data_IF_097566421051
#
_entry.id   IF_097566421051
#
_cell.length_a   1.000
_cell.length_b   1.000
_cell.length_c   1.000
_cell.angle_alpha   90.00
_cell.angle_beta   90.00
_cell.angle_gamma   90.00
#
_symmetry.space_group_name_H-M   'P 1'
#
loop_
_entity.id
_entity.type
_entity.pdbx_description
1 polymer ?
#
# COMPACT_ATOMS: atom_id res chain seq x y z
N UNK A 1 -7.94 18.96 -2.51
CA UNK A 1 -7.16 19.40 -3.35
C UNK A 1 -6.70 18.74 -5.31
N UNK A 2 -6.85 19.41 -6.15
CA UNK A 2 -7.07 18.82 -7.42
C UNK A 2 -5.29 19.05 -7.57
N UNK A 3 -5.08 17.71 -7.88
CA UNK A 3 -3.36 17.45 -8.46
C UNK A 3 -3.39 17.33 -10.27
N UNK A 4 -2.80 17.89 -10.38
CA UNK A 4 -3.05 18.12 -12.19
C UNK A 4 -1.22 18.37 -12.95
N UNK A 5 -1.32 17.74 -14.09
CA UNK A 5 -0.44 17.87 -14.85
C UNK A 5 1.18 17.69 -14.17
N UNK A 6 1.18 16.35 -13.13
CA UNK A 6 2.28 16.31 -12.12
C UNK A 6 2.82 15.14 -12.27
N UNK A 7 4.12 14.68 -12.57
CA UNK A 7 4.76 13.65 -12.04
C UNK A 7 4.46 12.98 -10.89
N UNK A 8 4.05 12.09 -10.56
CA UNK A 8 3.47 11.57 -9.51
C UNK A 8 4.22 10.52 -8.74
N UNK A 9 4.75 9.47 -8.37
CA UNK A 9 5.29 8.45 -7.70
C UNK A 9 4.19 8.06 -6.64
N UNK A 10 3.77 6.86 -6.74
CA UNK A 10 2.72 6.03 -5.80
C UNK A 10 3.90 5.13 -5.53
N UNK A 11 4.09 5.03 -4.41
CA UNK A 11 4.86 3.93 -3.73
C UNK A 11 4.39 3.01 -2.96
N UNK A 12 3.58 1.58 -3.49
CA UNK A 12 3.23 0.36 -3.07
C UNK A 12 1.90 0.18 -4.14
N UNK A 13 1.62 -0.98 -4.61
CA UNK A 13 1.08 -1.30 -5.59
C UNK A 13 -0.47 -2.13 -5.02
N UNK A 14 -0.75 -1.74 -3.55
CA UNK A 14 -1.64 -2.65 -2.99
C UNK A 14 -2.76 -2.19 -3.55
N UNK A 15 -3.92 -2.44 -2.98
CA UNK A 15 -5.57 -2.18 -4.01
C UNK A 15 -6.01 -0.29 -3.94
N UNK A 16 -5.03 -0.11 -2.46
CA UNK A 16 -5.21 1.34 -2.07
C UNK A 16 -3.99 2.52 -2.97
N UNK A 17 -2.81 1.73 -3.56
CA UNK A 17 -2.43 2.39 -4.57
C UNK A 17 -2.74 2.15 -5.98
N UNK A 18 -3.53 0.98 -6.13
CA UNK A 18 -4.11 1.31 -8.02
C UNK A 18 -5.21 1.77 -7.66
N UNK A 19 -5.96 1.94 -7.18
CA UNK A 19 -7.88 2.86 -7.15
C UNK A 19 -6.83 4.47 -7.05
N UNK A 20 -5.85 5.12 -6.13
CA UNK A 20 -5.08 6.09 -6.05
C UNK A 20 -4.48 6.67 -7.51
N UNK A 21 -4.05 5.70 -8.40
CA UNK A 21 -3.02 5.78 -9.51
C UNK A 21 -4.32 6.35 -10.48
N UNK A 22 -5.65 5.01 -10.45
CA UNK A 22 -6.11 5.61 -11.41
C UNK A 22 -6.86 7.03 -11.41
N UNK A 23 -7.20 7.15 -10.07
CA UNK A 23 -7.68 8.64 -9.89
C UNK A 23 -6.80 9.71 -10.34
N UNK A 24 -5.83 9.46 -9.72
CA UNK A 24 -4.24 10.76 -10.26
C UNK A 24 -4.33 10.62 -11.81
N UNK A 25 -4.42 9.56 -12.38
CA UNK A 25 -4.43 9.57 -14.06
C UNK A 25 -5.42 9.82 -14.97
N UNK A 26 -7.10 9.76 -13.65
CA UNK A 26 -7.82 10.26 -14.24
C UNK A 26 -7.81 11.91 -14.56
N UNK A 27 -6.90 12.91 -13.74
CA UNK A 27 -6.76 14.02 -13.32
C UNK A 27 -6.10 14.30 -14.14
N UNK A 28 -5.38 14.05 -15.14
CA UNK A 28 -4.43 14.32 -15.69
C UNK A 28 -3.10 14.19 -15.20
N UNK A 29 -2.53 13.56 -14.76
CA UNK A 29 -1.45 13.49 -13.87
C UNK A 29 -0.42 12.09 -14.33
N UNK A 30 1.05 12.40 -14.29
CA UNK A 30 1.51 10.87 -15.32
C UNK A 30 2.04 10.34 -14.22
N UNK A 31 1.87 9.15 -13.71
CA UNK A 31 2.27 8.14 -12.80
C UNK A 31 3.23 7.31 -13.03
N UNK A 32 3.85 7.29 -11.76
CA UNK A 32 5.23 5.96 -11.81
C UNK A 32 4.40 5.17 -10.79
N UNK A 33 4.04 4.43 -10.55
CA UNK A 33 4.12 2.96 -10.09
C UNK A 33 5.31 2.26 -9.33
N UNK A 34 5.81 2.56 -8.43
CA UNK A 34 6.59 1.58 -7.49
C UNK A 34 6.31 0.54 -6.45
N UNK A 35 6.50 -0.79 -6.59
CA UNK A 35 6.25 -1.53 -5.91
C UNK A 35 7.48 -2.63 -6.13
N UNK A 36 8.05 -2.95 -4.09
CA UNK A 36 9.10 -3.72 -3.81
C UNK A 36 8.78 -4.90 -4.38
N UNK A 37 7.87 -5.50 -4.62
CA UNK A 37 7.54 -6.64 -4.88
C UNK A 37 8.13 -7.77 -6.16
N UNK A 38 8.06 -8.60 -6.74
CA UNK A 38 8.53 -8.78 -7.66
C UNK A 38 7.61 -8.61 -9.18
N UNK A 39 6.02 -7.99 -8.69
CA UNK A 39 5.43 -8.05 -9.56
C UNK A 39 3.99 -6.87 -8.94
N UNK A 40 3.13 -6.60 -9.51
CA UNK A 40 2.44 -5.52 -9.56
C UNK A 40 1.12 -6.31 -8.81
N UNK A 41 0.75 -5.49 -7.73
CA UNK A 41 -0.73 -5.64 -6.40
C UNK A 41 -0.26 -7.26 -6.22
N UNK A 42 0.36 -7.43 -4.97
CA UNK A 42 0.95 -8.72 -4.65
C UNK A 42 -0.50 -8.83 -3.33
N UNK A 43 -1.04 -9.78 -3.20
CA UNK A 43 -2.16 -9.98 -2.71
C UNK A 43 -3.55 -9.00 -3.13
N UNK A 44 -3.49 -8.67 -4.03
CA UNK A 44 -4.68 -8.07 -4.33
C UNK A 44 -5.77 -8.95 -5.40
N UNK A 45 -7.03 -8.46 -4.87
CA UNK A 45 -8.12 -9.47 -5.82
C UNK A 45 -7.52 -9.26 -7.41
N UNK A 46 -7.34 -10.66 -8.17
CA UNK A 46 -7.59 -10.36 -9.28
C UNK A 46 -8.15 -9.67 -9.55
N UNK A 47 -9.67 -9.84 -9.89
CA UNK A 47 -11.10 -9.16 -10.69
C UNK A 47 -10.98 -7.45 -10.41
N UNK A 48 -9.82 -6.88 -9.22
CA UNK A 48 -9.57 -5.50 -9.32
C UNK A 48 -8.28 -5.26 -10.11
N UNK A 49 -7.63 -6.14 -10.50
CA UNK A 49 -6.20 -6.23 -10.70
C UNK A 49 -6.31 -6.28 -12.35
N UNK A 50 -7.28 -6.82 -12.31
CA UNK A 50 -7.54 -6.90 -14.64
C UNK A 50 -8.65 -5.94 -14.39
N UNK A 51 -9.16 -5.07 -13.42
CA UNK A 51 -10.01 -3.78 -14.45
C UNK A 51 -9.33 -2.59 -13.81
N UNK A 52 -8.18 -2.43 -12.82
CA UNK A 52 -7.32 -1.66 -12.87
C UNK A 52 -6.12 -1.37 -14.01
N UNK A 53 -5.66 -2.43 -14.10
CA UNK A 53 -4.18 -2.41 -15.39
C UNK A 53 -4.96 -1.99 -16.50
N UNK A 54 -5.62 -2.54 -17.20
CA UNK A 54 -5.48 -2.08 -18.38
C UNK A 54 -6.05 -0.58 -18.61
N UNK A 55 -6.28 0.39 -17.80
CA UNK A 55 -6.61 1.45 -17.57
C UNK A 55 -5.37 2.31 -17.43
N UNK A 56 -4.63 1.66 -16.28
CA UNK A 56 -3.26 2.61 -15.69
C UNK A 56 -2.30 2.48 -17.35
N UNK A 57 -2.55 1.08 -17.94
CA UNK A 57 -1.80 0.91 -19.08
C UNK A 57 -1.93 1.62 -20.64
N UNK A 58 -3.04 1.95 -20.53
CA UNK A 58 -3.89 3.08 -21.62
C UNK A 58 -3.54 4.43 -21.38
N UNK A 59 -3.21 4.92 -19.77
CA UNK A 59 -2.70 5.90 -19.77
C UNK A 59 -1.71 6.21 -19.43
N UNK A 60 -0.17 5.15 -20.00
CA UNK A 60 0.90 5.37 -20.20
C UNK A 60 1.60 5.39 -18.94
N UNK A 61 1.16 4.56 -17.71
CA UNK A 61 1.59 4.55 -16.15
C UNK A 61 2.95 3.99 -16.35
N UNK A 62 4.06 4.52 -15.86
CA UNK A 62 4.94 3.68 -15.40
C UNK A 62 5.21 2.28 -14.18
N UNK A 63 5.15 1.48 -14.50
CA UNK A 63 5.71 0.33 -13.04
C UNK A 63 6.71 -0.03 -13.30
N UNK A 64 7.30 0.11 -11.81
CA UNK A 64 8.39 -0.28 -11.34
C UNK A 64 8.42 -1.41 -10.35
N UNK A 65 8.94 -2.23 -10.53
CA UNK A 65 8.83 -3.72 -9.88
C UNK A 65 9.86 -4.15 -9.28
N UNK A 66 10.28 -4.87 -8.30
CA UNK A 66 11.60 -5.01 -7.19
C UNK A 66 12.29 -3.73 -6.97
N UNK A 67 11.40 -2.95 -6.52
CA UNK A 67 12.22 -1.76 -6.22
C UNK A 67 11.68 -0.78 -4.99
N UNK A 68 12.44 -0.53 -3.84
CA UNK A 68 12.56 -0.22 -2.83
C UNK A 68 12.85 1.28 -2.54
N UNK A 69 12.07 2.05 -2.08
CA UNK A 69 12.22 3.30 -2.12
C UNK A 69 13.24 3.57 -0.66
N UNK A 70 13.97 4.55 -1.31
CA UNK A 70 15.11 4.81 0.06
C UNK A 70 15.01 5.76 0.71
N UNK A 71 14.96 7.05 -0.53
CA UNK A 71 14.86 8.06 0.27
C UNK A 71 13.72 9.35 -1.14
N UNK A 72 12.90 10.17 -0.31
CA UNK A 72 12.30 11.43 -0.87
C UNK A 72 12.97 12.63 -0.84
N UNK A 73 13.33 12.92 -2.19
CA UNK A 73 13.90 14.19 -2.06
C UNK A 73 13.49 15.44 -2.53
N UNK A 74 13.52 16.74 -3.15
CA UNK A 74 12.57 17.81 -3.56
C UNK A 74 11.82 17.69 -4.80
N UNK A 75 12.49 16.84 -5.33
CA UNK A 75 11.97 16.92 -6.95
C UNK A 75 12.48 15.55 -7.39
N UNK A 76 12.36 14.72 -6.50
CA UNK A 76 12.97 12.69 -7.23
C UNK A 76 13.05 11.96 -5.49
N UNK A 77 12.61 10.78 -6.25
CA UNK A 77 12.76 9.54 -5.11
C UNK A 77 14.21 8.80 -5.86
N UNK A 78 14.98 8.45 -4.49
CA UNK A 78 15.94 7.34 -4.95
C UNK A 78 15.26 5.90 -4.61
N UNK A 79 15.34 4.61 -5.31
CA UNK A 79 15.15 3.89 -5.48
C UNK A 79 16.08 2.43 -5.12
N UNK A 80 16.08 1.61 -5.13
CA UNK A 80 17.27 0.05 -4.87
C UNK A 80 16.24 -0.68 -5.29
N UNK A 81 17.01 -1.29 -6.42
CA UNK A 81 16.46 -2.66 -6.83
C UNK A 81 17.18 -3.94 -5.85
N UNK A 82 15.88 -4.58 -4.93
CA UNK A 82 16.02 -5.67 -4.15
C UNK A 82 16.79 -6.34 -4.50
N UNK A 83 16.45 -6.99 -5.69
CA UNK A 83 17.83 -8.15 -5.99
C UNK A 83 19.20 -7.67 -6.47
N UNK A 84 19.32 -6.65 -6.69
CA UNK A 84 21.02 -6.34 -7.60
C UNK A 84 21.78 -5.36 -6.33
N UNK A 85 20.76 -4.49 -5.32
CA UNK A 85 21.17 -3.44 -5.07
C UNK A 85 21.75 -2.16 -5.49
N UNK A 86 21.14 -1.90 -6.80
CA UNK A 86 21.81 -1.00 -7.79
C UNK A 86 20.79 0.49 -7.04
N UNK A 87 20.99 1.80 -7.12
CA UNK A 87 20.31 3.03 -6.98
C UNK A 87 19.83 3.31 -8.05
N UNK A 88 18.39 4.01 -8.12
CA UNK A 88 18.10 4.68 -9.35
C UNK A 88 17.16 5.98 -8.81
N UNK A 89 17.60 7.19 -9.43
CA UNK A 89 16.96 8.34 -9.39
C UNK A 89 15.58 8.48 -10.50
N UNK A 90 14.41 9.20 -9.74
CA UNK A 90 13.43 9.14 -10.49
C UNK A 90 12.72 10.32 -10.26
N UNK A 91 13.09 11.56 -11.07
CA UNK A 91 12.09 12.49 -11.18
C UNK A 91 10.41 12.45 -10.61
N UNK A 92 10.32 13.13 -9.84
CA UNK A 92 8.67 13.47 -9.53
C UNK A 92 8.42 14.93 -8.89
N UNK A 93 6.90 15.01 -8.74
CA UNK A 93 6.58 16.37 -8.18
C UNK A 93 6.20 16.25 -6.96
N UNK A 94 5.42 15.03 -7.13
CA UNK A 94 4.77 14.27 -5.66
C UNK A 94 5.06 13.00 -5.95
N UNK A 95 5.02 12.62 -4.29
CA UNK A 95 5.33 11.49 -3.64
C UNK A 95 3.66 11.29 -2.98
N UNK A 96 3.21 9.76 -3.16
CA UNK A 96 1.96 9.32 -2.83
C UNK A 96 2.75 7.53 -2.26
N UNK A 97 2.76 7.98 -1.00
CA UNK A 97 3.23 6.66 0.11
C UNK A 97 1.59 5.64 0.16
N UNK A 98 1.76 3.94 -0.10
CA UNK A 98 0.63 3.38 -0.05
C UNK A 98 1.40 2.28 0.26
N UNK A 99 1.93 2.49 1.47
CA UNK A 99 3.15 1.13 1.63
C UNK A 99 1.89 0.59 2.61
N UNK A 100 0.60 0.26 2.91
CA UNK A 100 0.14 -0.83 3.94
C UNK A 100 0.15 -0.09 5.29
N UNK A 101 -0.16 -1.19 6.16
CA UNK A 101 -0.75 -1.06 7.06
C UNK A 101 0.20 -1.74 8.38
N UNK A 102 0.24 -1.76 9.19
CA UNK A 102 1.10 -2.53 10.55
C UNK A 102 -0.17 -2.74 11.95
N UNK A 103 -0.31 -3.92 12.66
CA UNK A 103 -0.98 -3.94 13.54
C UNK A 103 -0.18 -2.96 14.79
N UNK A 104 -1.31 -2.10 15.39
CA UNK A 104 -1.07 -1.34 16.60
C UNK A 104 -1.91 -1.79 17.48
N UNK A 105 -0.98 -2.47 18.66
CA UNK A 105 -1.50 -3.27 20.01
C UNK A 105 -0.87 -2.35 20.96
N UNK A 106 -0.18 -1.24 21.17
CA UNK A 106 -0.03 -0.33 22.32
C UNK A 106 -0.81 -0.51 23.39
N UNK A 107 -2.47 -0.14 23.07
CA UNK A 107 -3.00 -0.45 24.03
C UNK A 107 -3.67 -1.35 24.64
N UNK A 108 -3.48 -2.40 24.27
CA UNK A 108 -3.35 -4.24 24.62
C UNK A 108 -2.56 -4.06 25.84
N UNK A 109 -1.18 -4.14 25.10
CA UNK A 109 0.29 -4.10 25.59
C UNK A 109 0.24 -3.51 26.94
N UNK A 110 -0.43 -2.22 27.11
CA UNK A 110 -0.58 -1.37 28.18
C UNK A 110 -1.32 -1.98 29.50
N UNK A 111 -2.37 -2.80 28.97
CA UNK A 111 -3.76 -2.98 29.82
C UNK A 111 -3.86 -4.69 29.84
N UNK A 112 -3.27 -5.40 29.60
CA UNK A 112 -3.16 -6.77 29.39
C UNK A 112 -2.99 -7.56 30.93
N UNK A 113 -2.23 -6.45 31.94
CA UNK A 113 -2.11 -6.86 32.82
C UNK A 113 -3.11 -6.71 34.14
N UNK A 114 -3.65 -5.94 33.91
CA UNK A 114 -4.40 -5.08 34.84
C UNK A 114 -5.97 -5.99 34.52
N UNK A 115 -6.28 -6.06 33.89
CA UNK A 115 -8.09 -6.99 33.41
C UNK A 115 -7.40 -8.64 33.31
N UNK A 116 -8.44 -9.13 33.70
CA UNK A 116 -7.95 -10.74 33.93
C UNK A 116 -8.85 -11.40 32.57
N UNK A 117 -9.86 -10.68 31.81
CA UNK A 117 -10.24 -11.03 30.50
C UNK A 117 -9.77 -9.40 29.44
N UNK A 118 -9.05 -9.81 28.38
CA UNK A 118 -8.49 -8.55 27.67
C UNK A 118 -8.20 -9.73 26.45
N UNK A 119 -9.10 -9.02 25.03
CA UNK A 119 -8.93 -9.54 23.62
C UNK A 119 -8.36 -8.55 22.72
N UNK A 120 -7.22 -9.08 22.10
CA UNK A 120 -7.03 -8.51 21.15
C UNK A 120 -7.40 -9.01 19.77
N UNK A 121 -8.36 -8.51 18.79
CA UNK A 121 -8.74 -8.68 17.66
C UNK A 121 -9.02 -7.86 16.67
N UNK A 122 -9.30 -8.26 14.96
CA UNK A 122 -8.84 -7.29 14.11
C UNK A 122 -7.94 -6.61 14.04
N UNK A 123 -7.70 -5.46 13.21
CA UNK A 123 -6.29 -4.99 12.97
C UNK A 123 -5.33 -4.46 13.70
N UNK A 124 -5.70 -4.10 15.05
CA UNK A 124 -4.80 -3.78 15.63
C UNK A 124 -4.34 -5.40 16.26
N UNK A 125 -4.34 -6.44 16.31
CA UNK A 125 -4.08 -7.76 16.40
C UNK A 125 -2.96 -8.34 15.02
N UNK A 126 -3.86 -8.73 13.90
CA UNK A 126 -3.46 -9.19 12.58
C UNK A 126 -4.44 -8.63 11.24
N UNK A 127 -3.32 -7.80 10.94
CA UNK A 127 -3.72 -7.32 9.71
C UNK A 127 -4.52 -8.17 9.02
N UNK A 128 -5.62 -7.51 8.62
CA UNK A 128 -6.94 -8.37 7.47
C UNK A 128 -7.67 -7.64 6.83
N UNK A 129 -8.89 -8.46 5.91
CA UNK A 129 -10.06 -7.74 5.83
C UNK A 129 -10.89 -7.99 6.71
N UNK A 130 -11.99 -6.98 6.04
CA UNK A 130 -13.29 -7.31 6.64
C UNK A 130 -13.71 -8.44 7.74
N UNK A 131 -13.77 -9.37 6.96
CA UNK A 131 -13.96 -10.79 6.87
C UNK A 131 -13.39 -11.46 8.09
N UNK A 132 -11.85 -10.77 7.83
CA UNK A 132 -10.78 -11.39 9.30
C UNK A 132 -10.89 -11.07 10.89
N UNK A 133 -11.80 -9.67 10.13
CA UNK A 133 -11.90 -9.10 11.98
C UNK A 133 -13.39 -9.70 12.34
N UNK A 134 -14.18 -10.45 11.00
CA UNK A 134 -15.50 -10.84 12.02
C UNK A 134 -15.47 -12.16 12.32
N UNK A 135 -14.29 -12.67 11.37
CA UNK A 135 -14.18 -13.95 11.80
C UNK A 135 -13.66 -14.26 13.17
N UNK A 136 -12.61 -13.54 13.33
CA UNK A 136 -11.99 -13.33 14.63
C UNK A 136 -12.44 -13.29 15.99
N UNK A 137 -13.65 -11.93 15.70
CA UNK A 137 -14.24 -11.82 16.49
C UNK A 137 -15.63 -12.56 16.82
N UNK A 138 -16.06 -13.95 15.96
CA UNK A 138 -17.12 -14.46 16.33
C UNK A 138 -16.34 -16.17 16.82
N UNK A 139 -14.80 -16.33 16.49
CA UNK A 139 -14.58 -17.36 17.47
C UNK A 139 -13.69 -16.95 18.46
N UNK A 140 -13.95 -15.97 18.93
CA UNK A 140 -13.43 -15.41 20.24
C UNK A 140 -14.98 -15.67 20.76
N UNK A 141 -16.10 -14.98 20.27
CA UNK A 141 -17.12 -15.17 21.44
C UNK A 141 -17.51 -16.15 21.38
N UNK A 142 -17.43 -16.94 20.64
CA UNK A 142 -17.45 -18.92 20.59
C UNK A 142 -16.55 -19.55 22.01
N UNK A 143 -15.94 -18.59 22.17
CA UNK A 143 -14.89 -19.38 23.61
C UNK A 143 -15.01 -18.85 24.71
N UNK A 144 -15.87 -18.00 24.91
CA UNK A 144 -15.74 -17.32 26.45
C UNK A 144 -17.34 -17.91 26.93
#
# INVERSE_FOLDING_TARGET
>A
MKVKDKQVAVIGSGMTGLETSELLVSQGNHVTIVEMAPRIAPGAYFQHVDDALPKLQAAHTVFMVGQKLLAVHQDSIELENVDTGSKTMVPCDLVVLSLGVRPENGLYESIKSSFSRVYNIGDSNKIGRIHNATEAAYQLAMSL
#
